data_IF_809564264280
#
_entry.id   IF_809564264280
#
_cell.length_a   1.000
_cell.length_b   1.000
_cell.length_c   1.000
_cell.angle_alpha   90.00
_cell.angle_beta   90.00
_cell.angle_gamma   90.00
#
_symmetry.space_group_name_H-M   'P 1'
#
loop_
_entity.id
_entity.type
_entity.pdbx_description
1 polymer ?
#
# COMPACT_ATOMS: atom_id res chain seq x y z
N UNK A 1 -10.08 -11.18 -32.28
CA UNK A 1 -10.24 -9.66 -32.09
C UNK A 1 -10.24 -9.62 -30.30
N UNK A 2 -10.76 -10.10 -29.80
CA UNK A 2 -10.79 -10.57 -28.29
C UNK A 2 -9.73 -10.22 -27.45
N UNK A 3 -8.55 -10.38 -28.03
CA UNK A 3 -7.43 -9.62 -27.39
C UNK A 3 -7.11 -8.03 -27.26
N UNK A 4 -7.42 -7.79 -28.89
CA UNK A 4 -7.55 -6.51 -28.91
C UNK A 4 -8.52 -5.70 -28.26
N UNK A 5 -9.58 -5.92 -28.30
CA UNK A 5 -10.53 -5.39 -27.37
C UNK A 5 -10.58 -5.70 -26.11
N UNK A 6 -9.76 -6.43 -25.51
CA UNK A 6 -9.32 -6.31 -24.15
C UNK A 6 -8.40 -5.23 -23.98
N UNK A 7 -7.07 -5.07 -24.60
CA UNK A 7 -6.18 -4.09 -25.25
C UNK A 7 -6.88 -2.25 -24.65
N UNK A 8 -7.56 -2.46 -25.75
CA UNK A 8 -8.41 -1.10 -26.00
C UNK A 8 -9.24 -0.92 -24.68
N UNK A 9 -9.66 -1.97 -24.33
CA UNK A 9 -11.09 -1.34 -22.90
C UNK A 9 -9.70 -1.00 -21.55
N UNK A 10 -8.86 -2.03 -21.67
CA UNK A 10 -7.77 -1.63 -20.49
C UNK A 10 -7.03 -0.17 -20.70
N UNK A 11 -6.37 0.69 -22.35
CA UNK A 11 -5.99 1.80 -21.55
C UNK A 11 -6.87 2.76 -22.17
N UNK A 12 -8.18 2.44 -22.18
CA UNK A 12 -9.43 2.97 -22.21
C UNK A 12 -9.75 3.49 -20.36
N UNK A 13 -9.73 2.75 -19.74
CA UNK A 13 -10.01 2.85 -18.77
C UNK A 13 -8.77 3.71 -18.32
N UNK A 14 -7.07 3.60 -18.33
CA UNK A 14 -6.15 4.33 -17.89
C UNK A 14 -6.20 5.64 -18.24
N UNK A 15 -6.81 6.20 -19.53
CA UNK A 15 -6.51 7.41 -19.83
C UNK A 15 -7.84 8.32 -19.25
N UNK A 16 -8.98 7.56 -19.07
CA UNK A 16 -10.42 7.84 -18.84
C UNK A 16 -10.57 8.09 -16.97
N UNK A 17 -10.04 6.89 -16.39
CA UNK A 17 -9.67 7.19 -14.77
C UNK A 17 -9.52 8.76 -14.00
N UNK A 18 -8.26 9.06 -14.68
CA UNK A 18 -7.92 10.42 -13.71
C UNK A 18 -8.87 11.66 -14.15
N UNK A 19 -9.55 11.85 -15.45
CA UNK A 19 -11.28 12.59 -15.76
C UNK A 19 -11.80 12.22 -14.28
N UNK A 20 -12.60 11.04 -14.57
CA UNK A 20 -13.82 10.26 -13.97
C UNK A 20 -13.71 10.39 -12.52
N UNK A 21 -12.55 10.56 -12.08
CA UNK A 21 -11.65 10.55 -10.54
C UNK A 21 -11.62 12.47 -9.94
N UNK A 22 -11.02 12.92 -10.92
CA UNK A 22 -11.61 14.61 -11.31
C UNK A 22 -12.93 14.90 -10.69
N UNK A 23 -13.86 14.14 -12.03
CA UNK A 23 -15.01 14.60 -11.70
C UNK A 23 -16.15 14.16 -10.64
N UNK A 24 -15.55 13.14 -10.10
CA UNK A 24 -16.49 12.43 -8.59
C UNK A 24 -15.81 12.59 -7.33
N UNK A 25 -14.29 13.17 -7.66
CA UNK A 25 -13.71 13.80 -6.22
C UNK A 25 -13.63 12.64 -5.78
N UNK A 26 -13.03 11.35 -6.09
CA UNK A 26 -12.89 10.19 -5.50
C UNK A 26 -11.56 9.82 -5.69
N UNK A 27 -10.77 9.24 -5.22
CA UNK A 27 -9.76 8.32 -5.01
C UNK A 27 -9.42 7.90 -6.63
N UNK A 28 -8.26 7.80 -7.87
CA UNK A 28 -8.18 7.34 -8.56
C UNK A 28 -8.26 5.78 -8.47
N UNK A 29 -7.85 5.08 -7.50
CA UNK A 29 -7.41 3.82 -7.45
C UNK A 29 -8.68 3.26 -7.72
N UNK A 30 -10.17 3.44 -6.90
CA UNK A 30 -11.15 3.52 -6.57
C UNK A 30 -12.27 3.22 -7.73
N UNK A 31 -11.68 4.16 -8.86
CA UNK A 31 -12.13 4.85 -9.96
C UNK A 31 -11.74 3.30 -11.06
N UNK A 32 -10.59 3.22 -10.76
CA UNK A 32 -9.69 1.96 -11.58
C UNK A 32 -10.83 0.60 -11.32
N UNK A 33 -10.40 0.28 -9.69
CA UNK A 33 -11.39 -0.74 -9.62
C UNK A 33 -12.64 -0.76 -10.32
N UNK A 34 -13.24 -0.20 -9.91
CA UNK A 34 -14.58 0.48 -10.53
C UNK A 34 -14.59 -0.22 -11.96
N UNK A 35 -14.02 0.82 -12.78
CA UNK A 35 -13.87 0.19 -14.39
C UNK A 35 -13.42 -0.88 -14.58
N UNK A 36 -12.95 -1.32 -13.93
CA UNK A 36 -12.22 -2.83 -14.04
C UNK A 36 -13.85 -3.69 -13.96
N UNK A 37 -14.66 -3.73 -12.20
CA UNK A 37 -15.49 -4.35 -12.24
C UNK A 37 -16.70 -4.50 -13.13
N UNK A 38 -17.28 -3.43 -13.57
CA UNK A 38 -17.66 -3.08 -14.88
C UNK A 38 -17.78 -3.32 -16.04
N UNK A 39 -16.17 -3.22 -16.80
CA UNK A 39 -15.89 -4.02 -18.01
C UNK A 39 -15.63 -5.20 -17.66
N UNK A 40 -15.10 -6.36 -16.49
CA UNK A 40 -15.58 -7.34 -16.34
C UNK A 40 -16.79 -7.97 -16.12
N UNK A 41 -17.68 -7.09 -16.09
CA UNK A 41 -19.01 -7.62 -16.22
C UNK A 41 -19.86 -7.71 -17.19
N UNK A 42 -19.30 -6.87 -18.17
CA UNK A 42 -19.91 -7.11 -19.50
C UNK A 42 -19.16 -7.46 -20.50
N UNK A 43 -18.18 -8.31 -19.94
CA UNK A 43 -17.43 -9.45 -20.81
C UNK A 43 -16.12 -8.65 -21.50
N UNK A 44 -15.94 -7.50 -21.61
CA UNK A 44 -14.79 -6.50 -22.26
C UNK A 44 -13.46 -7.32 -21.63
N UNK A 45 -13.58 -7.44 -20.07
CA UNK A 45 -12.45 -7.99 -19.48
C UNK A 45 -12.57 -9.37 -19.02
N UNK A 46 -11.85 -10.17 -19.91
CA UNK A 46 -12.12 -11.73 -19.55
C UNK A 46 -10.56 -12.53 -18.59
N UNK A 47 -11.01 -13.24 -18.32
CA UNK A 47 -9.65 -14.44 -17.46
C UNK A 47 -8.98 -14.16 -18.52
N UNK A 48 -7.70 -13.41 -19.02
CA UNK A 48 -6.58 -13.47 -19.77
C UNK A 48 -5.26 -14.15 -19.23
N UNK A 49 -4.68 -14.70 -19.23
CA UNK A 49 -3.12 -14.81 -18.72
C UNK A 49 -2.21 -14.12 -19.01
N UNK A 50 -2.14 -13.07 -20.08
CA UNK A 50 -1.27 -11.78 -20.30
C UNK A 50 -2.14 -10.76 -19.48
N UNK A 51 -3.06 -10.06 -18.86
CA UNK A 51 -3.38 -9.30 -18.20
C UNK A 51 -3.12 -10.17 -17.01
N UNK A 52 -2.91 -10.96 -16.78
CA UNK A 52 -2.80 -11.14 -15.16
C UNK A 52 -1.24 -11.51 -14.90
N UNK A 53 -0.48 -11.55 -15.70
CA UNK A 53 1.02 -11.60 -16.05
C UNK A 53 1.43 -10.23 -15.74
N UNK A 54 0.61 -8.98 -16.41
CA UNK A 54 0.89 -7.94 -16.31
C UNK A 54 0.59 -7.37 -14.87
N UNK A 55 -0.94 -7.46 -14.37
CA UNK A 55 -1.33 -7.45 -13.42
C UNK A 55 -0.45 -7.65 -12.06
N UNK A 56 0.27 -9.28 -11.97
CA UNK A 56 0.75 -9.90 -10.97
C UNK A 56 2.27 -8.69 -10.99
N UNK A 57 3.16 -7.94 -12.28
CA UNK A 57 3.87 -7.47 -12.16
C UNK A 57 3.57 -6.12 -11.63
N UNK A 58 2.41 -5.78 -12.03
CA UNK A 58 2.06 -4.25 -11.35
C UNK A 58 1.66 -4.64 -10.24
N UNK A 59 1.33 -5.24 -9.33
CA UNK A 59 1.45 -5.32 -8.13
C UNK A 59 2.36 -5.70 -7.39
N UNK A 60 3.82 -6.48 -7.52
CA UNK A 60 5.12 -6.55 -7.25
C UNK A 60 5.66 -4.68 -7.24
N UNK A 61 5.47 -4.17 -8.80
CA UNK A 61 5.89 -2.78 -8.76
C UNK A 61 5.25 -1.70 -7.55
N UNK A 62 3.59 -2.23 -7.57
CA UNK A 62 3.13 -1.31 -6.45
C UNK A 62 3.93 -1.34 -4.64
N UNK A 63 4.37 -2.78 -4.37
CA UNK A 63 4.82 -3.03 -3.52
C UNK A 63 6.31 -2.40 -3.60
N UNK A 64 6.81 -2.28 -4.70
CA UNK A 64 8.51 -1.96 -4.26
C UNK A 64 8.34 -0.60 -4.89
N UNK A 65 6.92 0.71 -4.38
CA UNK A 65 6.75 1.85 -4.50
C UNK A 65 6.36 2.17 -3.21
N UNK A 66 5.64 1.18 -2.46
CA UNK A 66 5.46 1.12 -0.85
C UNK A 66 6.47 1.17 -0.52
N UNK A 67 7.98 0.62 -0.79
CA UNK A 67 9.18 0.22 -0.24
C UNK A 67 9.83 1.86 -0.18
N UNK A 68 9.60 2.27 -1.55
CA UNK A 68 10.61 3.37 -2.20
C UNK A 68 9.80 4.84 -1.62
N UNK A 69 8.07 4.99 -0.71
CA UNK A 69 7.95 5.79 -0.25
C UNK A 69 8.02 5.87 1.50
N UNK A 70 9.17 4.69 2.16
CA UNK A 70 9.23 4.76 3.21
C UNK A 70 10.13 5.79 3.36
N UNK A 71 9.66 6.85 3.66
CA UNK A 71 10.89 8.14 4.55
C UNK A 71 11.20 7.68 6.20
N UNK A 72 12.29 7.42 6.59
CA UNK A 72 12.52 7.06 7.67
C UNK A 72 12.72 8.22 8.39
N UNK A 73 13.09 9.56 7.81
CA UNK A 73 13.27 10.79 8.54
C UNK A 73 11.64 10.96 9.65
N UNK A 74 10.72 10.60 8.98
CA UNK A 74 9.64 10.70 9.39
C UNK A 74 9.46 10.36 10.81
N UNK A 75 10.21 9.02 10.86
CA UNK A 75 10.09 8.26 12.09
C UNK A 75 10.65 8.82 13.17
N UNK A 76 11.80 9.95 12.57
CA UNK A 76 12.46 10.50 13.52
C UNK A 76 11.82 12.09 14.19
N UNK A 77 10.24 12.30 13.41
CA UNK A 77 9.74 13.33 13.87
C UNK A 77 8.73 13.04 15.26
N UNK A 78 8.72 11.64 15.58
CA UNK A 78 8.44 11.15 16.61
C UNK A 78 9.21 11.65 17.83
N UNK A 79 8.65 12.31 18.93
CA UNK A 79 9.39 12.99 19.72
C UNK A 79 9.54 11.11 20.58
N UNK A 80 10.68 12.03 21.44
CA UNK A 80 11.31 10.28 22.03
C UNK A 80 10.14 9.90 23.54
N UNK A 81 8.96 11.00 23.78
CA UNK A 81 7.98 11.32 24.59
C UNK A 81 7.17 10.45 24.31
N UNK A 82 6.67 10.20 22.57
CA UNK A 82 6.19 9.21 21.72
C UNK A 82 6.10 8.13 21.28
N UNK A 83 7.63 7.68 21.59
CA UNK A 83 7.62 6.53 21.52
C UNK A 83 6.86 5.26 22.16
N UNK A 84 6.56 5.17 23.49
CA UNK A 84 6.23 4.68 23.83
C UNK A 84 4.05 4.30 23.96
N UNK A 85 4.04 5.48 23.50
CA UNK A 85 2.10 6.36 22.82
C UNK A 85 2.32 5.28 21.36
N UNK A 86 3.58 5.17 20.13
CA UNK A 86 3.19 4.59 19.28
C UNK A 86 3.56 3.24 19.34
N UNK A 87 4.34 2.59 20.61
CA UNK A 87 4.16 0.94 20.96
C UNK A 87 2.66 0.78 21.38
N UNK A 88 2.25 1.52 22.30
CA UNK A 88 0.54 0.89 22.96
C UNK A 88 -0.31 1.42 21.70
N UNK A 89 -0.04 2.01 21.34
CA UNK A 89 -1.64 2.38 19.85
C UNK A 89 -0.81 1.15 19.07
N UNK A 90 0.19 0.40 18.41
CA UNK A 90 0.36 -1.07 17.89
C UNK A 90 0.05 -2.05 18.67
N UNK A 91 -0.11 -2.21 19.66
CA UNK A 91 0.03 -3.25 21.36
C UNK A 91 -1.82 -3.05 20.92
N UNK A 92 -2.64 -2.22 21.48
CA UNK A 92 -3.81 -1.99 21.13
C UNK A 92 -4.87 -2.00 20.43
N UNK A 93 -4.19 -1.83 19.18
CA UNK A 93 -4.82 -2.25 17.44
C UNK A 93 -4.50 -3.87 17.47
N UNK A 94 -3.44 -4.13 17.76
CA UNK A 94 -3.39 -5.80 17.59
C UNK A 94 -4.30 -6.48 18.18
N UNK A 95 -4.17 -6.07 19.60
CA UNK A 95 -5.37 -6.93 20.69
C UNK A 95 -6.75 -6.37 20.28
N UNK A 96 -7.11 -5.48 20.04
CA UNK A 96 -8.75 -5.08 19.36
C UNK A 96 -8.72 -6.21 18.42
N UNK A 97 -7.74 -5.97 17.25
CA UNK A 97 -7.97 -6.45 16.28
C UNK A 97 -8.70 -8.12 16.39
N UNK A 98 -7.40 -8.84 17.50
CA UNK A 98 -7.40 -10.27 17.91
C UNK A 98 -8.72 -10.36 18.52
N UNK A 99 -8.91 -9.34 19.89
CA UNK A 99 -10.82 -9.14 20.35
C UNK A 99 -11.84 -9.59 19.52
N UNK A 100 -11.61 -8.80 18.21
CA UNK A 100 -12.87 -8.54 17.33
C UNK A 100 -12.76 -10.05 16.78
N UNK A 101 -11.68 -10.71 16.26
CA UNK A 101 -11.65 -12.28 15.40
C UNK A 101 -12.20 -13.13 16.80
N UNK A 102 -11.90 -12.84 17.60
CA UNK A 102 -12.31 -14.20 18.70
C UNK A 102 -13.83 -13.90 18.88
N UNK A 103 -14.54 -12.37 19.29
CA UNK A 103 -15.96 -12.56 19.27
C UNK A 103 -16.65 -12.67 18.10
N UNK A 104 -16.22 -12.53 16.87
CA UNK A 104 -17.32 -13.14 16.07
C UNK A 104 -16.85 -14.12 14.92
N UNK A 105 -15.54 -14.97 15.64
CA UNK A 105 -15.31 -16.10 15.07
C UNK A 105 -14.67 -16.04 13.96
N UNK A 106 -13.37 -15.13 13.40
CA UNK A 106 -12.82 -14.83 12.06
C UNK A 106 -11.75 -15.48 12.33
N UNK A 107 -11.47 -15.68 10.76
CA UNK A 107 -10.45 -16.43 10.78
C UNK A 107 -8.94 -15.17 10.64
N UNK A 108 -7.33 -16.09 10.50
CA UNK A 108 -6.90 -15.35 10.42
C UNK A 108 -6.16 -14.13 9.96
N UNK A 109 -6.72 -14.44 8.23
CA UNK A 109 -7.28 -13.03 6.99
C UNK A 109 -7.90 -11.50 8.47
N UNK A 110 -8.44 -12.20 8.76
CA UNK A 110 -9.11 -10.62 9.67
C UNK A 110 -8.54 -10.22 10.70
N UNK A 111 -7.21 -11.06 10.82
CA UNK A 111 -6.76 -10.63 12.36
C UNK A 111 -5.63 -9.73 11.69
N UNK A 112 -5.12 -9.96 10.68
CA UNK A 112 -3.78 -9.76 9.63
C UNK A 112 -4.67 -8.07 8.87
N UNK A 113 -5.58 -7.92 8.19
CA UNK A 113 -6.45 -7.59 7.78
C UNK A 113 -6.77 -5.84 8.12
N UNK A 114 -7.21 -6.13 10.13
CA UNK A 114 -7.52 -4.97 10.40
C UNK A 114 -6.87 -4.17 10.69
N UNK A 115 -5.43 -4.46 11.65
CA UNK A 115 -3.99 -3.58 11.90
C UNK A 115 -3.56 -2.98 10.63
N UNK A 116 -3.66 -3.68 9.49
CA UNK A 116 -3.17 -2.78 8.11
C UNK A 116 -2.56 -1.95 7.77
N UNK A 117 -1.65 -0.70 7.51
CA UNK A 117 -1.25 -0.05 7.46
C UNK A 117 -0.95 0.49 5.43
N UNK A 118 -1.44 1.74 4.75
CA UNK A 118 -0.91 2.05 3.57
C UNK A 118 -0.85 3.76 3.79
N UNK A 119 0.13 4.04 3.26
CA UNK A 119 0.45 5.77 2.88
C UNK A 119 0.34 6.10 1.57
N UNK A 120 -0.29 5.50 0.93
CA UNK A 120 -0.46 6.16 -0.75
C UNK A 120 -1.67 7.15 -0.35
N UNK A 121 -2.71 6.75 -0.08
CA UNK A 121 -3.97 7.75 0.29
C UNK A 121 -3.88 8.72 1.73
N UNK A 122 -2.61 8.42 2.33
CA UNK A 122 -2.39 9.96 3.58
C UNK A 122 -0.98 10.57 2.63
N UNK A 123 -0.82 10.09 1.83
CA UNK A 123 -0.03 11.13 0.97
C UNK A 123 -0.75 11.93 -0.08
N UNK A 124 -2.04 12.01 -0.71
CA UNK A 124 -2.60 12.21 -0.94
C UNK A 124 -3.59 13.82 0.12
N UNK A 125 -3.95 13.07 1.59
CA UNK A 125 -4.74 14.02 2.10
C UNK A 125 -3.01 15.51 2.58
N UNK A 126 -1.77 14.89 2.26
CA UNK A 126 -0.80 15.72 2.69
C UNK A 126 -0.88 16.84 1.81
N UNK A 127 -1.35 16.48 0.31
CA UNK A 127 -1.67 17.54 -0.66
C UNK A 127 -2.72 18.26 -0.86
N UNK A 128 -3.49 17.67 0.01
CA UNK A 128 -4.76 18.50 0.22
C UNK A 128 -4.62 19.61 1.33
N UNK A 129 -4.16 18.98 2.63
CA UNK A 129 -4.62 19.63 3.74
C UNK A 129 -3.21 20.41 4.32
N UNK A 130 -1.94 20.22 3.92
CA UNK A 130 -0.41 20.95 4.15
C UNK A 130 0.10 19.72 5.12
N UNK A 131 1.58 19.92 5.33
CA UNK A 131 2.10 19.30 6.23
C UNK A 131 1.83 20.31 7.84
N UNK A 132 1.40 20.59 8.05
CA UNK A 132 1.22 22.07 9.30
C UNK A 132 0.38 20.76 10.33
N UNK A 133 -0.59 20.05 9.80
CA UNK A 133 -1.49 19.49 10.50
C UNK A 133 -0.92 18.44 11.84
N UNK A 134 -1.12 18.54 12.83
CA UNK A 134 -0.71 17.84 13.84
C UNK A 134 -1.22 16.15 13.36
N UNK A 135 -2.36 16.49 13.29
CA UNK A 135 -3.20 14.74 13.16
C UNK A 135 -2.16 14.07 12.19
N UNK A 136 -1.91 15.06 10.56
CA UNK A 136 -1.26 14.39 9.70
C UNK A 136 -0.20 14.04 9.61
N UNK A 137 0.74 14.86 10.66
CA UNK A 137 1.89 14.68 10.75
C UNK A 137 2.36 13.21 11.53
N UNK A 138 1.30 13.15 12.83
CA UNK A 138 1.87 11.74 13.62
C UNK A 138 0.86 11.18 12.55
N UNK A 139 0.01 11.00 11.81
CA UNK A 139 -0.24 10.31 10.80
C UNK A 139 0.55 9.14 10.01
N UNK A 140 1.57 9.83 9.23
CA UNK A 140 2.59 9.79 8.57
C UNK A 140 3.98 9.18 9.32
N UNK A 141 4.05 9.25 10.46
CA UNK A 141 4.91 8.77 11.40
C UNK A 141 4.77 7.55 11.84
N UNK A 142 3.62 7.38 12.35
CA UNK A 142 2.74 6.03 12.58
C UNK A 142 2.55 5.42 11.29
N UNK A 143 2.28 5.98 10.25
CA UNK A 143 1.89 5.07 8.87
C UNK A 143 3.17 4.66 8.31
N UNK A 144 4.24 5.09 8.81
CA UNK A 144 5.24 4.99 8.17
C UNK A 144 5.92 3.38 8.68
N UNK A 145 6.04 3.63 10.22
CA UNK A 145 5.85 2.28 11.13
C UNK A 145 4.83 1.48 10.35
N UNK A 146 3.70 1.45 10.75
CA UNK A 146 2.69 0.84 10.54
C UNK A 146 2.56 -0.11 9.28
N UNK A 147 3.36 0.61 8.17
CA UNK A 147 3.35 0.25 6.67
C UNK A 147 4.51 -1.10 6.45
N UNK A 148 5.33 -0.76 7.79
CA UNK A 148 6.90 -1.86 7.55
C UNK A 148 6.15 -3.09 8.31
N UNK A 149 5.33 -2.84 10.17
CA UNK A 149 4.28 -3.71 10.67
C UNK A 149 3.95 -4.62 9.73
N UNK A 150 2.81 -3.75 8.80
CA UNK A 150 1.54 -4.50 8.03
C UNK A 150 2.97 -5.44 6.74
N UNK A 151 3.73 -5.41 6.44
CA UNK A 151 4.57 -6.30 5.34
C UNK A 151 4.66 -7.04 6.36
N UNK A 152 5.69 -6.85 6.88
CA UNK A 152 6.22 -8.20 8.15
C UNK A 152 5.18 -8.95 8.54
N UNK A 153 3.98 -8.38 8.97
CA UNK A 153 2.28 -8.98 9.00
C UNK A 153 2.10 -10.16 7.97
N UNK A 154 1.88 -9.25 6.82
CA UNK A 154 1.79 -9.99 5.24
C UNK A 154 2.83 -10.75 5.15
N UNK A 155 4.19 -11.20 5.35
CA UNK A 155 5.19 -12.00 5.16
C UNK A 155 5.03 -13.11 6.34
N UNK A 156 4.49 -12.79 7.33
CA UNK A 156 4.69 -13.72 8.07
C UNK A 156 3.24 -14.80 8.25
N UNK A 157 2.47 -13.73 7.67
CA UNK A 157 1.15 -14.29 7.11
C UNK A 157 1.09 -15.24 6.38
N UNK A 158 1.96 -15.10 4.92
CA UNK A 158 2.27 -15.66 3.88
C UNK A 158 2.61 -16.88 4.37
N UNK A 159 4.12 -16.74 4.94
CA UNK A 159 4.80 -17.85 5.41
C UNK A 159 4.33 -19.12 6.58
N UNK A 160 3.35 -18.72 6.67
CA UNK A 160 2.56 -19.12 8.42
C UNK A 160 1.72 -20.22 7.33
N UNK A 161 0.93 -19.49 6.31
CA UNK A 161 -0.36 -19.93 5.40
C UNK A 161 0.41 -21.28 4.98
N UNK A 162 1.48 -20.73 4.44
CA UNK A 162 2.22 -21.66 3.01
C UNK A 162 3.10 -22.98 3.96
N UNK A 163 3.10 -23.10 5.09
CA UNK A 163 4.11 -24.09 5.98
C UNK A 163 3.14 -24.56 7.22
N UNK A 164 2.35 -23.74 7.94
CA UNK A 164 2.06 -23.63 9.07
C UNK A 164 3.57 -23.55 10.52
N UNK A 165 3.00 -24.18 11.68
CA UNK A 165 3.97 -23.84 12.53
C UNK A 165 5.19 -25.29 12.62
N UNK A 166 5.51 -25.57 11.26
CA UNK A 166 6.69 -26.21 10.94
C UNK A 166 8.15 -25.83 11.12
N UNK A 167 9.57 -26.37 10.76
CA UNK A 167 10.58 -25.69 10.44
C UNK A 167 10.81 -25.28 9.23
N UNK A 168 9.68 -25.47 8.22
CA UNK A 168 9.91 -24.51 6.85
C UNK A 168 9.72 -23.29 7.12
N UNK A 169 8.57 -23.37 8.07
CA UNK A 169 8.16 -21.80 8.50
C UNK A 169 9.10 -20.88 9.35
N UNK A 170 9.83 -21.18 10.44
CA UNK A 170 10.92 -20.99 10.71
C UNK A 170 12.12 -20.95 9.94
N UNK A 171 12.74 -21.44 8.66
CA UNK A 171 13.32 -21.78 7.91
C UNK A 171 13.16 -20.25 6.81
N UNK A 172 11.85 -20.26 6.88
CA UNK A 172 11.54 -18.95 5.93
C UNK A 172 11.62 -17.66 5.95
N UNK A 173 11.25 -17.61 8.12
CA UNK A 173 11.29 -16.02 8.68
C UNK A 173 13.15 -15.92 8.71
N UNK A 174 13.70 -16.93 9.01
CA UNK A 174 15.35 -16.49 8.38
C UNK A 174 15.43 -16.46 7.22
N UNK A 175 15.07 -16.85 6.23
CA UNK A 175 15.29 -16.33 5.02
C UNK A 175 14.94 -15.33 4.26
N UNK A 176 13.36 -14.62 5.11
CA UNK A 176 12.97 -13.24 4.71
C UNK A 176 14.13 -12.58 5.19
N UNK A 177 14.75 -12.81 6.60
CA UNK A 177 15.46 -11.62 7.24
C UNK A 177 16.51 -11.79 6.26
N UNK A 178 17.48 -12.71 6.02
CA UNK A 178 18.50 -13.00 5.58
C UNK A 178 18.38 -11.83 4.53
N UNK A 179 17.04 -12.24 3.25
CA UNK A 179 17.19 -11.25 2.17
C UNK A 179 17.58 -9.77 2.47
N UNK A 180 16.74 -9.22 3.63
CA UNK A 180 16.56 -8.04 3.72
C UNK A 180 17.93 -7.53 4.54
N UNK A 181 18.74 -8.56 5.68
CA UNK A 181 20.13 -7.96 5.87
C UNK A 181 20.95 -7.92 4.52
N UNK A 182 21.04 -9.56 3.50
CA UNK A 182 21.87 -9.40 2.38
C UNK A 182 21.47 -8.45 1.71
N UNK A 183 20.23 -7.79 1.38
CA UNK A 183 20.32 -6.43 0.81
C UNK A 183 20.92 -5.20 0.97
N UNK A 184 21.24 -5.28 2.56
CA UNK A 184 21.70 -4.14 3.29
C UNK A 184 23.04 -4.45 3.24
N UNK A 185 23.86 -5.54 3.04
CA UNK A 185 25.48 -5.60 2.68
C UNK A 185 25.51 -5.45 1.27
N UNK A 186 24.51 -6.19 0.35
CA UNK A 186 25.19 -4.86 -0.86
C UNK A 186 24.59 -4.00 -1.09
N UNK A 187 24.08 -3.39 -0.38
CA UNK A 187 24.43 -2.03 -0.30
C UNK A 187 25.48 -1.13 -0.01
N UNK A 188 25.85 -1.82 1.15
CA UNK A 188 27.34 -1.44 1.65
C UNK A 188 28.07 -1.76 1.08
N UNK A 189 28.40 -2.63 0.40
CA UNK A 189 29.28 -3.12 -0.72
C UNK A 189 29.35 -2.20 -1.70
N UNK A 190 27.84 -2.09 -2.74
CA UNK A 190 27.94 -1.25 -3.52
C UNK A 190 28.58 0.17 -3.22
N UNK A 191 28.18 0.52 -2.67
CA UNK A 191 29.06 1.85 -1.66
C UNK A 191 30.03 2.19 -2.40
N UNK A 192 30.48 1.10 -1.50
CA UNK A 192 32.21 1.09 -0.99
C UNK A 192 33.14 0.71 -3.05
N UNK A 193 31.73 -0.19 -3.79
CA UNK A 193 32.81 -0.66 -5.20
C UNK A 193 32.67 0.82 -5.71
N UNK A 194 31.53 1.69 -5.83
CA UNK A 194 31.34 3.07 -6.09
C UNK A 194 32.37 3.99 -6.25
N UNK A 195 32.76 3.94 -5.01
CA UNK A 195 33.51 4.48 -3.89
C UNK A 195 35.41 4.13 -5.02
N UNK A 196 35.26 3.26 -4.97
CA UNK A 196 36.73 2.58 -5.11
C UNK A 196 36.76 2.81 -7.11
N UNK A 197 35.43 2.57 -7.72
CA UNK A 197 35.45 2.60 -9.03
C UNK A 197 33.93 3.54 -9.59
N UNK A 198 34.39 5.22 -9.21
CA UNK A 198 33.17 6.30 -9.66
C UNK A 198 33.22 6.41 -11.07
N UNK A 199 34.01 5.68 -12.30
CA UNK A 199 33.72 5.63 -13.39
C UNK A 199 32.26 4.84 -13.46
N UNK A 200 31.98 3.26 -13.35
CA UNK A 200 31.07 2.85 -12.83
C UNK A 200 29.68 3.28 -12.31
N UNK A 201 30.46 3.70 -11.32
CA UNK A 201 28.94 4.62 -10.63
C UNK A 201 28.41 5.45 -11.49
N UNK A 202 29.41 6.53 -12.85
CA UNK A 202 28.41 7.28 -13.62
C UNK A 202 28.22 6.83 -15.00
N UNK A 203 29.02 5.10 -15.04
CA UNK A 203 28.18 5.18 -16.20
C UNK A 203 26.39 4.16 -16.00
N UNK A 204 26.49 3.59 -14.63
CA UNK A 204 25.53 3.20 -14.28
C UNK A 204 24.12 3.83 -13.68
N UNK A 205 24.53 5.03 -13.17
CA UNK A 205 24.07 5.84 -12.69
C UNK A 205 24.33 7.50 -12.73
N UNK A 206 24.38 7.71 -14.12
CA UNK A 206 24.98 9.30 -14.24
C UNK A 206 24.03 10.42 -13.61
N UNK A 207 24.89 11.30 -13.29
CA UNK A 207 24.65 12.63 -12.73
C UNK A 207 23.03 13.46 -13.72
N UNK A 208 22.05 14.04 -13.28
CA UNK A 208 20.57 14.10 -13.86
C UNK A 208 21.00 14.79 -15.26
N UNK A 209 22.15 15.71 -15.45
CA UNK A 209 22.48 16.24 -16.32
C UNK A 209 23.18 15.73 -17.61
N UNK A 210 23.42 14.38 -17.03
CA UNK A 210 24.52 13.63 -18.52
C UNK A 210 23.43 12.46 -18.28
N UNK A 211 22.16 12.19 -17.59
CA UNK A 211 21.86 11.13 -18.22
C UNK A 211 20.52 11.03 -19.72
N UNK A 212 20.88 11.17 -20.77
CA UNK A 212 20.18 11.50 -21.42
C UNK A 212 19.34 9.83 -22.35
N UNK A 213 19.85 8.94 -21.88
CA UNK A 213 19.14 7.24 -22.08
C UNK A 213 18.64 6.79 -20.62
N UNK A 214 18.42 7.22 -19.74
CA UNK A 214 17.86 6.71 -18.53
C UNK A 214 18.01 5.45 -17.81
N UNK A 215 19.65 5.65 -18.12
CA UNK A 215 20.88 4.86 -17.36
C UNK A 215 19.80 4.17 -16.41
N UNK A 216 19.98 5.76 -15.36
CA UNK A 216 19.26 5.25 -13.97
C UNK A 216 17.87 3.77 -13.82
N UNK A 217 16.84 4.91 -14.86
CA UNK A 217 15.83 3.61 -14.60
C UNK A 217 15.77 2.73 -15.37
N UNK A 218 16.78 2.36 -16.59
CA UNK A 218 17.44 0.97 -17.03
C UNK A 218 17.77 0.31 -15.39
N UNK A 219 18.92 0.54 -14.91
CA UNK A 219 19.46 -0.15 -13.74
C UNK A 219 18.80 -0.74 -12.69
N UNK A 220 17.90 0.54 -11.92
CA UNK A 220 16.61 0.50 -11.26
C UNK A 220 15.66 -0.62 -11.13
N UNK A 221 15.13 -0.50 -12.78
CA UNK A 221 14.15 -1.63 -13.03
C UNK A 221 14.64 -3.32 -13.40
N UNK A 222 16.45 -3.18 -13.34
CA UNK A 222 16.97 -4.02 -13.69
C UNK A 222 17.52 -5.08 -12.04
N UNK A 223 17.39 -4.14 -11.16
CA UNK A 223 17.67 -4.30 -9.90
C UNK A 223 16.49 -4.96 -9.51
N UNK A 224 15.22 -3.94 -9.76
CA UNK A 224 14.14 -4.96 -8.82
C UNK A 224 13.84 -6.18 -9.39
N UNK A 225 13.69 -6.62 -10.66
CA UNK A 225 13.68 -7.63 -11.62
C UNK A 225 14.86 -9.04 -10.27
N UNK A 226 15.88 -8.56 -10.54
CA UNK A 226 16.60 -9.52 -9.89
C UNK A 226 16.46 -9.55 -8.58
N UNK A 227 15.71 -9.19 -7.62
CA UNK A 227 15.82 -9.11 -6.62
C UNK A 227 14.16 -10.19 -6.69
N UNK A 228 13.21 -9.38 -7.69
CA UNK A 228 12.23 -10.30 -7.95
C UNK A 228 12.26 -12.13 -8.31
N UNK A 229 13.11 -12.15 -8.90
CA UNK A 229 13.73 -13.58 -9.10
C UNK A 229 14.27 -14.11 -8.59
N UNK A 230 15.07 -13.28 -7.40
CA UNK A 230 16.38 -14.11 -6.38
C UNK A 230 15.01 -14.30 -5.57
N UNK A 231 14.12 -14.06 -5.00
CA UNK A 231 12.69 -13.96 -4.50
C UNK A 231 11.62 -15.31 -4.85
N UNK A 232 11.41 -15.50 -6.33
CA UNK A 232 11.12 -16.47 -6.87
C UNK A 232 11.76 -17.99 -6.83
N UNK A 233 13.39 -17.83 -6.91
CA UNK A 233 13.79 -19.04 -6.70
C UNK A 233 13.82 -19.47 -5.54
N UNK A 234 14.20 -18.75 -3.90
CA UNK A 234 14.07 -18.85 -2.71
C UNK A 234 12.57 -19.23 -2.21
N UNK A 235 11.74 -18.90 -3.21
CA UNK A 235 10.36 -19.12 -3.09
C UNK A 235 9.65 -18.37 -1.42
N UNK A 236 10.37 -17.64 -1.30
CA UNK A 236 9.84 -16.05 -0.37
C UNK A 236 8.57 -15.31 -0.96
N UNK A 237 7.72 -15.09 -0.54
CA UNK A 237 6.91 -13.72 -0.47
C UNK A 237 7.75 -13.01 -2.10
N UNK A 238 7.29 -12.84 -3.09
CA UNK A 238 7.54 -11.63 -3.97
C UNK A 238 7.73 -10.12 -3.29
N UNK A 239 6.39 -10.10 -2.36
CA UNK A 239 5.61 -8.50 -2.08
C UNK A 239 7.06 -7.91 -1.49
N UNK A 240 7.48 -9.24 -0.27
CA UNK A 240 8.55 -8.23 0.69
C UNK A 240 9.96 -8.24 0.30
N UNK A 241 10.31 -8.95 -1.12
CA UNK A 241 11.43 -8.73 -2.40
C UNK A 241 11.32 -7.55 -2.65
N UNK A 242 10.60 -7.02 -3.18
CA UNK A 242 9.97 -5.56 -4.20
C UNK A 242 9.90 -4.25 -2.75
N UNK A 243 9.09 -4.81 -2.12
CA UNK A 243 9.34 -3.62 -0.73
C UNK A 243 10.55 -3.54 -0.53
N UNK A 244 11.55 -4.57 0.20
CA UNK A 244 12.65 -4.57 0.38
C UNK A 244 13.70 -3.88 -0.93
N UNK A 245 13.63 -4.03 -1.77
CA UNK A 245 13.89 -3.40 -2.56
C UNK A 245 13.67 -2.57 -3.19
N UNK A 246 12.99 -1.58 -2.84
CA UNK A 246 12.12 -0.48 -2.97
C UNK A 246 12.83 0.36 -1.62
N UNK A 247 12.37 0.03 -0.43
CA UNK A 247 13.19 0.81 0.37
C UNK A 247 15.09 0.41 -0.06
N UNK A 248 15.62 -0.56 -0.55
CA UNK A 248 17.32 -0.69 -0.46
C UNK A 248 17.23 0.84 -1.43
N UNK A 249 16.66 1.10 -2.61
CA UNK A 249 16.12 2.27 -3.65
C UNK A 249 16.11 3.72 -3.17
N UNK A 250 15.01 3.75 -1.87
CA UNK A 250 15.04 4.83 -1.32
C UNK A 250 16.29 5.20 -0.57
N UNK A 251 17.00 4.09 0.17
CA UNK A 251 18.31 4.72 0.85
C UNK A 251 19.25 5.23 0.04
N UNK A 252 19.79 4.65 -1.01
CA UNK A 252 20.65 4.55 -1.69
C UNK A 252 20.89 5.92 -2.44
N UNK A 253 19.49 6.50 -3.39
CA UNK A 253 19.08 7.35 -4.33
C UNK A 253 18.61 8.21 -3.56
N UNK A 254 18.34 8.54 -2.09
CA UNK A 254 17.58 9.37 -1.57
C UNK A 254 17.90 10.96 -1.83
N UNK A 255 19.08 11.39 -2.82
CA UNK A 255 19.60 12.70 -3.20
C UNK A 255 19.15 12.72 -4.49
N UNK A 256 18.32 11.85 -5.11
CA UNK A 256 17.99 11.88 -6.77
C UNK A 256 16.56 11.97 -7.18
N UNK A 257 15.71 13.05 -6.77
CA UNK A 257 14.60 13.35 -6.70
C UNK A 257 13.96 12.89 -7.96
N UNK A 258 14.37 13.33 -8.91
CA UNK A 258 13.77 13.35 -10.53
C UNK A 258 13.69 11.66 -10.52
N UNK A 259 14.80 11.01 -10.87
CA UNK A 259 14.77 9.16 -10.51
C UNK A 259 13.89 9.12 -9.49
N UNK A 260 13.67 9.57 -8.39
CA UNK A 260 12.89 8.94 -7.34
C UNK A 260 11.49 9.00 -8.35
N UNK A 261 10.81 10.06 -8.70
CA UNK A 261 10.05 10.60 -9.53
C UNK A 261 9.48 10.04 -11.04
N UNK A 262 10.34 9.83 -11.69
CA UNK A 262 10.16 8.82 -12.63
C UNK A 262 10.33 7.30 -12.90
N UNK A 263 10.41 6.49 -11.64
CA UNK A 263 10.25 5.54 -11.03
C UNK A 263 8.94 5.48 -10.41
N UNK A 264 7.99 6.69 -9.92
CA UNK A 264 6.91 6.76 -9.06
C UNK A 264 6.08 6.55 -10.70
N UNK A 265 6.16 7.69 -11.30
CA UNK A 265 5.32 8.16 -13.20
C UNK A 265 5.50 6.88 -13.31
N UNK A 266 6.43 5.87 -13.55
CA UNK A 266 6.19 4.87 -14.53
C UNK A 266 5.09 3.73 -13.50
N UNK A 267 5.51 3.44 -12.29
CA UNK A 267 4.35 2.71 -11.18
C UNK A 267 2.97 3.13 -10.93
N UNK A 268 2.73 4.08 -10.87
CA UNK A 268 1.32 4.58 -11.06
C UNK A 268 0.82 5.67 -11.83
N UNK A 269 1.29 5.31 -13.16
CA UNK A 269 1.12 6.04 -14.58
C UNK A 269 0.56 4.71 -15.44
N UNK A 270 1.05 3.84 -15.18
CA UNK A 270 0.60 2.53 -15.92
C UNK A 270 0.60 1.10 -14.95
N UNK A 271 1.64 0.64 -14.34
CA UNK A 271 1.61 -0.90 -13.63
C UNK A 271 0.38 -0.43 -12.74
N UNK A 272 -0.43 0.54 -11.84
CA UNK A 272 -0.33 0.28 -10.77
C UNK A 272 -2.07 0.18 -11.21
N UNK A 273 -2.34 1.34 -12.53
CA UNK A 273 -3.88 1.01 -12.95
C UNK A 273 -4.00 -0.26 -13.45
N UNK A 274 -3.13 -1.08 -13.97
CA UNK A 274 -3.48 -2.13 -14.65
C UNK A 274 -3.53 -3.28 -13.34
N UNK A 275 -2.76 -3.32 -12.47
CA UNK A 275 -3.60 -3.73 -11.07
C UNK A 275 -4.70 -3.85 -11.12
N UNK A 276 -4.98 -2.72 -10.92
CA UNK A 276 -6.39 -2.13 -9.86
C UNK A 276 -7.15 -2.68 -10.69
N UNK A 277 -7.93 -2.01 -12.15
CA UNK A 277 -8.36 -3.03 -13.24
C UNK A 277 -8.55 -4.40 -13.11
N UNK A 278 -7.63 -4.81 -12.76
CA UNK A 278 -7.46 -6.55 -13.27
C UNK A 278 -8.31 -6.71 -11.83
N UNK A 279 -7.79 -6.53 -10.53
CA UNK A 279 -8.12 -6.81 -9.28
C UNK A 279 -10.03 -6.40 -9.34
N UNK A 280 -10.19 -5.48 -10.28
CA UNK A 280 -11.46 -4.75 -10.39
C UNK A 280 -12.38 -5.79 -11.10
N UNK A 281 -12.05 -6.41 -12.31
CA UNK A 281 -12.47 -7.44 -13.03
C UNK A 281 -12.53 -9.15 -12.43
N UNK A 282 -12.01 -9.43 -11.37
CA UNK A 282 -11.90 -10.39 -10.46
C UNK A 282 -13.45 -10.18 -9.70
N UNK A 283 -13.91 -9.21 -9.90
CA UNK A 283 -15.19 -8.91 -8.95
C UNK A 283 -16.60 -9.47 -9.89
N UNK A 284 -17.18 -10.50 -9.58
CA UNK A 284 -18.22 -11.00 -10.26
C UNK A 284 -19.54 -10.52 -9.55
N UNK A 285 -19.63 -9.34 -10.53
CA UNK A 285 -20.88 -8.17 -9.97
C UNK A 285 -22.21 -9.23 -9.94
N UNK A 286 -22.32 -10.43 -10.78
CA UNK A 286 -23.64 -10.97 -11.05
C UNK A 286 -23.81 -11.81 -9.77
N UNK A 287 -22.63 -12.19 -8.83
CA UNK A 287 -22.36 -12.72 -7.69
C UNK A 287 -22.69 -11.88 -6.30
N UNK A 288 -22.95 -10.56 -6.55
CA UNK A 288 -22.65 -9.35 -5.67
C UNK A 288 -24.16 -10.05 -4.77
N UNK A 289 -24.25 -10.09 -3.91
CA UNK A 289 -25.79 -9.73 -2.58
C UNK A 289 -25.63 -9.33 -1.42
N UNK A 290 -26.70 -9.10 -1.08
CA UNK A 290 -26.74 -7.77 -0.06
C UNK A 290 -26.01 -8.33 1.05
N UNK A 291 -25.40 -10.13 1.18
CA UNK A 291 -24.73 -10.30 2.55
C UNK A 291 -23.51 -10.12 2.40
N UNK A 292 -22.58 -10.00 0.99
CA UNK A 292 -21.78 -9.59 1.07
C UNK A 292 -21.71 -8.14 0.59
N UNK A 293 -22.64 -7.15 0.46
CA UNK A 293 -22.25 -5.99 0.95
C UNK A 293 -22.62 -6.01 2.58
N UNK A 294 -23.24 -6.35 3.22
CA UNK A 294 -23.04 -6.36 4.27
C UNK A 294 -21.77 -6.75 5.30
N UNK A 295 -21.10 -7.97 4.78
CA UNK A 295 -19.95 -7.97 4.71
C UNK A 295 -18.34 -7.38 4.86
N UNK A 296 -18.74 -6.32 3.34
CA UNK A 296 -17.98 -5.69 3.43
C UNK A 296 -18.13 -4.24 4.22
N UNK A 297 -19.44 -4.22 4.61
CA UNK A 297 -19.69 -2.77 5.53
C UNK A 297 -19.24 -2.97 7.11
N UNK A 298 -19.10 -4.17 7.30
CA UNK A 298 -18.72 -5.11 8.52
C UNK A 298 -16.74 -5.03 8.63
N UNK A 299 -16.90 -5.48 7.58
CA UNK A 299 -15.48 -4.98 7.66
C UNK A 299 -14.59 -3.79 8.11
N UNK A 300 -15.60 -2.49 7.08
CA UNK A 300 -15.24 -1.13 7.05
C UNK A 300 -15.53 -0.65 8.60
N UNK A 301 -16.51 -1.04 8.89
CA UNK A 301 -17.16 -0.57 10.25
C UNK A 301 -15.87 -1.10 11.22
N UNK A 302 -16.04 -2.29 11.40
CA UNK A 302 -14.71 -3.09 12.46
C UNK A 302 -13.26 -2.04 12.42
N UNK A 303 -12.60 -2.10 11.03
CA UNK A 303 -11.59 -1.74 10.50
C UNK A 303 -11.47 0.25 10.99
N UNK A 304 -12.97 0.56 11.11
CA UNK A 304 -13.03 2.06 11.96
C UNK A 304 -12.75 1.99 12.92
N UNK A 305 -13.50 0.89 13.76
CA UNK A 305 -14.19 1.13 15.47
C UNK A 305 -12.82 1.05 16.17
N UNK A 306 -11.70 -0.18 15.53
CA UNK A 306 -10.61 -0.55 16.18
C UNK A 306 -9.49 0.65 16.14
N UNK A 307 -9.30 1.28 14.84
CA UNK A 307 -8.51 2.04 15.23
C UNK A 307 -9.15 3.31 15.52
N UNK A 308 -10.30 3.84 15.75
CA UNK A 308 -11.10 4.91 16.30
C UNK A 308 -10.25 4.76 18.43
N UNK A 309 -10.85 3.24 18.69
CA UNK A 309 -10.20 2.45 19.86
C UNK A 309 -9.09 2.38 20.50
N UNK A 310 -8.36 2.07 19.29
CA UNK A 310 -6.53 2.23 19.53
C UNK A 310 -6.36 4.08 20.21
N UNK A 311 -7.01 5.02 18.77
CA UNK A 311 -6.59 5.95 18.78
C UNK A 311 -6.73 6.87 19.95
N UNK A 312 -8.14 6.75 20.50
CA UNK A 312 -8.57 7.50 21.71
C UNK A 312 -7.57 6.75 23.02
N UNK A 313 -7.32 5.88 23.07
CA UNK A 313 -6.91 5.26 24.32
C UNK A 313 -5.21 6.10 24.24
N UNK A 314 -4.76 6.30 23.26
CA UNK A 314 -3.17 6.67 23.53
C UNK A 314 -2.98 7.89 23.16
N UNK A 315 -3.63 8.35 21.93
CA UNK A 315 -3.25 9.61 21.52
C UNK A 315 -4.83 11.10 21.95
N UNK A 316 -5.16 10.57 22.45
CA UNK A 316 -6.72 11.50 22.92
C UNK A 316 -5.95 12.80 23.55
N UNK A 317 -5.06 12.36 25.11
CA UNK A 317 -4.28 13.54 25.24
C UNK A 317 -3.57 14.33 24.53
N UNK A 318 -2.43 13.49 23.68
CA UNK A 318 -1.67 14.70 22.84
C UNK A 318 -2.56 15.09 21.66
N UNK A 319 -3.10 14.61 20.86
CA UNK A 319 -4.40 15.74 19.98
C UNK A 319 -5.52 16.10 20.30
N UNK A 320 -6.03 15.40 21.67
CA UNK A 320 -7.31 16.02 21.94
C UNK A 320 -8.45 15.18 20.31
N UNK A 321 -10.05 15.69 21.45
CA UNK A 321 -10.77 14.69 20.67
C UNK A 321 -10.78 14.68 18.82
N UNK A 322 -11.21 15.79 18.29
CA UNK A 322 -11.27 16.27 17.14
C UNK A 322 -9.93 16.06 16.74
N UNK A 323 -9.20 16.28 16.83
CA UNK A 323 -7.76 15.38 16.06
C UNK A 323 -7.49 14.20 16.15
N UNK A 324 -7.82 13.67 16.81
CA UNK A 324 -7.65 12.44 17.19
C UNK A 324 -8.96 11.43 16.17
N UNK A 325 -9.92 12.16 16.04
CA UNK A 325 -11.05 11.46 15.22
C UNK A 325 -10.22 11.39 13.69
N UNK A 326 -9.54 12.26 13.27
CA UNK A 326 -9.06 13.19 11.95
C UNK A 326 -7.97 12.11 11.75
N UNK A 327 -7.71 11.62 13.11
CA UNK A 327 -6.24 10.70 12.52
C UNK A 327 -6.40 9.12 12.55
N UNK A 328 -8.03 8.81 13.66
CA UNK A 328 -7.94 7.42 13.16
C UNK A 328 -8.81 7.23 11.87
N UNK A 329 -9.62 8.36 11.19
CA UNK A 329 -9.86 8.40 10.20
C UNK A 329 -8.97 8.08 8.92
N UNK A 330 -8.01 8.84 8.87
CA UNK A 330 -6.62 8.90 8.20
C UNK A 330 -6.04 7.39 8.10
N UNK A 331 -5.96 6.72 9.22
CA UNK A 331 -5.39 5.74 9.26
C UNK A 331 -6.36 4.76 8.63
N UNK A 332 -7.83 4.90 8.69
CA UNK A 332 -8.56 3.76 8.55
C UNK A 332 -8.62 3.47 6.67
N UNK A 333 -8.04 4.04 5.88
CA UNK A 333 -7.70 4.04 4.75
C UNK A 333 -7.14 2.85 3.61
N UNK A 334 -6.51 1.94 4.08
CA UNK A 334 -4.88 1.12 3.59
C UNK A 334 -5.36 0.11 2.59
N UNK A 335 -6.36 0.85 1.34
CA UNK A 335 -6.81 0.29 0.10
C UNK A 335 -5.92 -0.41 -0.34
N UNK A 336 -4.57 -0.34 -0.65
CA UNK A 336 -3.84 -1.18 -1.45
C UNK A 336 -3.47 -2.23 -0.90
N UNK A 337 -2.89 -2.24 0.67
CA UNK A 337 -2.92 -4.03 1.14
C UNK A 337 -3.86 -4.90 1.24
N UNK A 338 -5.03 -3.79 1.60
CA UNK A 338 -6.37 -4.63 2.24
C UNK A 338 -6.60 -5.13 0.97
N UNK A 339 -6.54 -5.01 -0.19
CA UNK A 339 -6.75 -5.53 -1.68
C UNK A 339 -5.77 -7.01 -1.61
N UNK A 340 -4.08 -6.91 -1.27
CA UNK A 340 -3.13 -7.66 -1.24
C UNK A 340 -3.54 -8.83 -0.32
N UNK A 341 -4.00 -8.37 0.84
CA UNK A 341 -4.61 -9.97 1.91
C UNK A 341 -5.67 -10.54 1.39
N UNK A 342 -6.57 -10.00 0.89
CA UNK A 342 -7.67 -10.42 -0.09
C UNK A 342 -7.62 -11.56 -0.91
N UNK A 343 -6.26 -11.31 -2.10
CA UNK A 343 -5.86 -11.50 -3.27
C UNK A 343 -4.99 -13.22 -2.32
N UNK A 344 -4.22 -12.79 -1.91
CA UNK A 344 -3.16 -13.82 -1.57
C UNK A 344 -3.86 -14.89 -0.39
N UNK A 345 -5.05 -14.26 0.59
CA UNK A 345 -6.14 -15.14 1.53
C UNK A 345 -7.03 -16.03 0.35
N UNK A 346 -7.49 -15.77 -0.64
CA UNK A 346 -8.14 -15.90 -1.31
C UNK A 346 -7.36 -17.21 -2.47
N UNK A 347 -6.36 -16.88 -2.83
CA UNK A 347 -5.16 -18.25 -3.72
C UNK A 347 -5.10 -18.69 -2.36
N UNK A 348 -4.59 -18.98 -1.35
CA UNK A 348 -4.83 -20.04 -0.73
C UNK A 348 -5.78 -20.65 0.35
N UNK A 349 -6.69 -19.98 -0.43
CA UNK A 349 -8.28 -20.72 0.18
C UNK A 349 -8.51 -20.51 1.56
N UNK A 350 -7.63 -19.87 2.29
CA UNK A 350 -8.50 -19.14 3.61
C UNK A 350 -9.52 -18.21 3.93
N UNK A 351 -10.16 -18.26 2.74
CA UNK A 351 -11.44 -17.22 2.41
C UNK A 351 -12.45 -17.94 1.60
N UNK A 352 -13.10 -17.60 1.56
CA UNK A 352 -14.57 -17.57 0.48
C UNK A 352 -14.18 -16.70 -0.91
N UNK A 353 -14.70 -16.97 -1.71
CA UNK A 353 -15.17 -16.17 -2.93
C UNK A 353 -16.38 -14.66 -2.56
N UNK A 354 -17.27 -14.98 -1.67
CA UNK A 354 -17.78 -13.92 -1.26
C UNK A 354 -16.63 -12.79 -0.31
N UNK A 355 -16.01 -13.57 0.80
CA UNK A 355 -15.60 -12.82 1.43
C UNK A 355 -14.11 -12.24 0.62
N UNK A 356 -13.61 -13.02 -0.18
CA UNK A 356 -12.79 -11.69 -1.13
C UNK A 356 -13.49 -10.86 -2.05
N UNK A 357 -14.59 -10.92 -2.24
CA UNK A 357 -15.57 -9.84 -2.97
C UNK A 357 -15.87 -8.86 -1.90
N UNK A 358 -16.24 -9.14 -0.50
CA UNK A 358 -16.34 -8.34 0.48
C UNK A 358 -15.28 -7.59 1.06
N UNK A 359 -13.96 -8.15 0.90
CA UNK A 359 -12.70 -7.68 1.57
C UNK A 359 -12.00 -6.31 0.01
N UNK A 360 -12.61 -6.16 -1.34
CA UNK A 360 -12.72 -5.70 -2.46
C UNK A 360 -13.48 -4.48 -2.06
N UNK A 361 -14.36 -4.56 -1.59
CA UNK A 361 -15.76 -3.47 -2.01
C UNK A 361 -15.50 -2.57 -0.59
N UNK A 362 -15.05 -4.21 0.49
CA UNK A 362 -14.62 -2.80 1.79
C UNK A 362 -13.59 -2.19 1.48
N UNK A 363 -12.51 -2.15 1.32
CA UNK A 363 -10.85 -1.73 0.66
C UNK A 363 -11.49 -0.17 -0.28
N UNK A 364 -12.78 -0.31 -1.51
CA UNK A 364 -13.38 0.43 -2.30
C UNK A 364 -13.87 2.04 -0.90
N UNK A 365 -14.79 0.93 -0.13
CA UNK A 365 -15.78 2.00 0.88
C UNK A 365 -15.08 2.76 1.86
N UNK A 366 -13.83 1.85 2.36
CA UNK A 366 -12.85 2.51 3.59
C UNK A 366 -12.56 3.56 2.60
N UNK A 367 -11.53 3.97 0.84
CA UNK A 367 -10.90 5.02 0.46
C UNK A 367 -12.17 5.73 0.39
N UNK A 368 -13.26 5.93 0.01
CA UNK A 368 -13.84 6.51 -0.61
C UNK A 368 -15.11 7.57 0.46
N UNK A 369 -15.86 6.75 1.15
CA UNK A 369 -16.21 6.97 2.22
C UNK A 369 -15.66 7.94 3.56
N UNK A 370 -14.44 7.73 3.73
CA UNK A 370 -13.56 7.53 4.84
C UNK A 370 -13.35 9.03 4.35
N UNK A 371 -12.91 8.87 3.31
CA UNK A 371 -12.39 10.40 2.92
C UNK A 371 -13.47 11.45 2.77
N UNK A 372 -14.47 10.83 2.64
CA UNK A 372 -15.88 12.15 2.12
C UNK A 372 -15.96 12.05 3.86
N UNK A 373 -15.95 11.56 4.61
CA UNK A 373 -16.44 11.87 6.04
C UNK A 373 -15.52 12.90 6.30
N UNK A 374 -13.69 12.26 6.55
CA UNK A 374 -12.83 13.24 7.06
C UNK A 374 -13.48 14.74 6.38
N UNK A 375 -13.08 14.88 5.13
CA UNK A 375 -13.39 16.15 4.36
C UNK A 375 -13.94 16.64 5.21
N UNK A 376 -15.72 16.41 5.53
CA UNK A 376 -16.55 17.13 6.11
C UNK A 376 -16.26 17.50 7.52
N UNK A 377 -15.64 16.24 8.30
CA UNK A 377 -15.39 16.71 10.24
C UNK A 377 -14.17 17.85 9.85
N UNK A 378 -13.36 17.38 8.78
CA UNK A 378 -12.33 18.73 8.75
C UNK A 378 -12.77 20.18 8.82
N UNK A 379 -13.89 20.66 7.91
CA UNK A 379 -14.58 21.68 7.79
C UNK A 379 -15.55 22.20 8.65
N UNK A 380 -16.17 21.18 9.39
CA UNK A 380 -16.89 21.11 11.00
C UNK A 380 -16.54 21.74 11.86
N UNK A 381 -15.12 20.89 12.09
CA UNK A 381 -14.09 21.82 13.06
C UNK A 381 -13.51 22.39 13.32
N UNK A 382 -13.88 23.37 11.94
CA UNK A 382 -13.66 24.68 11.91
C UNK A 382 -11.98 25.04 12.12
N UNK A 383 -10.80 24.06 11.30
CA UNK A 383 -9.54 23.72 11.83
C UNK A 383 -9.58 24.82 10.40
N UNK A 384 -9.49 26.31 10.66
CA UNK A 384 -8.48 27.04 9.65
C UNK A 384 -7.57 26.75 9.14
N UNK A 385 -7.35 26.29 7.79
CA UNK A 385 -6.43 27.07 7.35
C UNK A 385 -5.70 28.47 7.41
N UNK A 386 -4.77 28.61 7.87
CA UNK A 386 -3.96 30.02 8.13
C UNK A 386 -4.49 30.80 6.54
N UNK A 387 -5.36 32.24 6.67
CA UNK A 387 -6.02 32.52 5.30
C UNK A 387 -4.74 33.41 4.94
N UNK A 388 -3.14 32.94 4.87
CA UNK A 388 -2.33 33.94 4.46
C UNK A 388 -1.89 33.85 3.22
N UNK A 389 -2.32 33.35 1.83
CA UNK A 389 -2.16 32.62 0.97
C UNK A 389 -3.19 33.26 -0.07
N UNK A 390 -3.95 33.97 0.11
CA UNK A 390 -5.11 33.77 -1.13
C UNK A 390 -4.40 35.61 -1.15
N UNK A 391 -3.39 36.35 -0.90
CA UNK A 391 -3.15 38.14 -1.47
C UNK A 391 -1.79 37.99 -1.39
N UNK A 392 -1.18 37.51 -2.23
CA UNK A 392 0.26 37.77 -2.56
C UNK A 392 0.75 37.77 -3.98
#
# INVERSE_FOLDING_TARGET
MEKIILVITICTIIMTSPLISKILKTPIVVVEISLGLLCGYFGLIYDDETLQLVAKFGFVYLMFLAGLEINLKLVKVIKATMTLNVIFYFISLYAISGFVCWFFDLGLTYFVAFPIFSLGILMMLIKEYGKDEPWLNLALSIGVVGEFVSILALALFSGYTEYGFTKDFFISIVLIISVVVVSIILLRFSYMLFWWFPEVKKYLIPDEKDDKLDQDIRFSISLLLILVSIMLILRIDVVLGAFAGGLFFKMFFNKKEILLHKIESFGFGFFAPIFFIYTGSTVKLDMITLDILKHALFIMIAMVIIRFISSYLVFYNYLKAKYTALFALSDSMPLTFLVAIAMISYNFKLITQEQYFAFIIASMLNALIIMIVLRKLYKLFKLDTPESEKNT
#
